data_IF_103269972409
#
_entry.id   IF_103269972409
#
_cell.length_a   1.000
_cell.length_b   1.000
_cell.length_c   1.000
_cell.angle_alpha   90.00
_cell.angle_beta   90.00
_cell.angle_gamma   90.00
#
_symmetry.space_group_name_H-M   'P 1'
#
loop_
_entity.id
_entity.type
_entity.pdbx_description
1 polymer ?
#
# COMPACT_ATOMS: atom_id res chain seq x y z
N UNK A 1 15.51 -7.67 -0.92
CA UNK A 1 14.35 -6.70 -1.67
C UNK A 1 13.47 -6.26 -0.32
N UNK A 2 13.15 -4.74 -0.72
CA UNK A 2 12.42 -4.38 0.31
C UNK A 2 11.03 -3.34 -0.42
N UNK A 3 10.06 -4.07 0.45
CA UNK A 3 8.34 -3.21 -0.31
C UNK A 3 7.82 -2.75 0.57
N UNK A 4 7.28 -1.20 0.48
CA UNK A 4 6.56 -0.82 1.22
C UNK A 4 4.87 -0.82 0.98
N UNK A 5 4.19 -0.93 1.93
CA UNK A 5 2.33 -1.20 1.25
C UNK A 5 1.90 -0.10 2.11
N UNK A 6 1.45 1.21 1.53
CA UNK A 6 0.93 2.27 1.70
C UNK A 6 -0.70 1.72 2.42
N UNK A 7 -1.20 2.24 3.40
CA UNK A 7 -2.93 1.99 3.65
C UNK A 7 -2.64 0.43 3.97
N UNK A 8 -1.22 0.05 4.44
CA UNK A 8 -1.44 -1.19 5.22
C UNK A 8 -1.60 -1.82 6.24
N UNK A 9 -2.63 -1.27 7.19
CA UNK A 9 -3.11 -1.11 8.57
C UNK A 9 -4.28 -2.10 8.51
N UNK A 10 -4.96 -2.36 7.09
CA UNK A 10 -6.19 -2.97 6.74
C UNK A 10 -5.97 -4.68 6.71
N UNK A 11 -6.90 -4.96 6.79
CA UNK A 11 -6.47 -7.11 6.88
C UNK A 11 -5.79 -7.29 5.61
N UNK A 12 -6.02 -6.67 4.63
CA UNK A 12 -5.37 -6.89 3.24
C UNK A 12 -3.68 -6.82 3.44
N UNK A 13 -3.46 -5.64 3.98
CA UNK A 13 -2.37 -4.84 3.63
C UNK A 13 -1.39 -5.90 4.96
N UNK A 14 -1.84 -6.19 6.08
CA UNK A 14 -1.12 -7.20 7.00
C UNK A 14 -1.15 -8.50 6.59
N UNK A 15 -1.59 -8.86 5.84
CA UNK A 15 -1.74 -10.33 5.08
C UNK A 15 -0.82 -10.65 4.29
N UNK A 16 -0.84 -9.44 3.25
CA UNK A 16 0.58 -9.58 2.27
C UNK A 16 1.85 -8.94 3.03
N UNK A 17 1.88 -8.29 3.83
CA UNK A 17 3.16 -7.90 4.96
C UNK A 17 3.83 -9.56 5.50
N UNK A 18 2.60 -10.46 6.49
CA UNK A 18 3.48 -10.98 6.81
C UNK A 18 3.42 -12.28 5.95
N UNK A 19 2.82 -12.43 4.84
CA UNK A 19 3.19 -13.60 3.80
C UNK A 19 5.30 -12.77 3.09
N UNK A 20 5.21 -11.42 2.82
CA UNK A 20 6.31 -11.12 2.34
C UNK A 20 7.69 -11.31 3.48
N UNK A 21 7.35 -11.16 4.86
CA UNK A 21 8.30 -11.23 5.59
C UNK A 21 8.69 -12.84 6.39
N UNK A 22 7.58 -13.55 5.79
CA UNK A 22 7.87 -14.78 6.00
C UNK A 22 8.81 -15.65 5.00
N UNK A 23 8.59 -14.92 3.52
CA UNK A 23 9.52 -15.15 2.48
C UNK A 23 11.14 -13.99 2.87
N UNK A 24 11.13 -13.58 3.96
CA UNK A 24 12.54 -13.08 3.76
C UNK A 24 12.78 -11.78 3.68
N UNK A 25 11.57 -10.96 2.65
CA UNK A 25 11.23 -9.62 2.39
C UNK A 25 11.58 -8.91 3.27
N UNK A 26 11.99 -7.31 3.34
CA UNK A 26 11.90 -6.36 4.13
C UNK A 26 10.50 -5.71 3.67
N UNK A 27 9.62 -5.60 4.84
CA UNK A 27 8.28 -4.80 4.78
C UNK A 27 8.13 -3.46 5.69
N UNK A 28 7.89 -1.97 5.27
CA UNK A 28 7.21 -1.53 5.65
C UNK A 28 6.28 -1.39 5.27
N UNK A 29 4.99 -0.93 6.52
CA UNK A 29 3.96 -0.74 6.32
C UNK A 29 3.83 1.08 6.88
N UNK A 30 2.99 1.59 5.47
CA UNK A 30 2.57 3.18 5.83
C UNK A 30 1.37 3.25 5.68
N UNK A 31 1.08 4.05 6.89
CA UNK A 31 -0.16 5.30 7.27
C UNK A 31 -0.16 6.16 7.36
N UNK A 32 -1.08 6.88 7.33
CA UNK A 32 -1.56 8.59 7.49
C UNK A 32 -1.27 8.65 8.94
N UNK A 33 -1.40 7.67 9.39
CA UNK A 33 -1.47 7.67 11.55
C UNK A 33 -0.30 6.85 11.69
N UNK A 34 0.68 7.18 11.96
CA UNK A 34 2.02 6.70 12.49
C UNK A 34 1.58 5.41 13.28
N UNK A 35 0.72 6.01 14.46
CA UNK A 35 0.63 5.12 15.66
C UNK A 35 -0.11 3.92 15.41
N UNK A 36 -1.65 4.20 14.41
CA UNK A 36 -1.70 3.37 13.50
C UNK A 36 -1.29 2.26 12.80
N UNK A 37 0.09 2.40 12.70
CA UNK A 37 0.83 2.02 11.68
C UNK A 37 1.81 0.99 12.47
N UNK A 38 2.24 1.45 13.71
CA UNK A 38 2.83 1.24 14.98
C UNK A 38 2.21 0.19 15.36
N UNK A 39 0.32 0.24 15.79
CA UNK A 39 -0.15 -1.00 16.23
C UNK A 39 -0.44 -1.86 15.04
N UNK A 40 -0.30 -2.08 13.86
CA UNK A 40 -0.69 -2.79 12.81
C UNK A 40 0.72 -4.29 12.84
N UNK A 41 1.87 -3.31 13.10
CA UNK A 41 3.04 -4.48 13.08
C UNK A 41 3.14 -5.19 14.42
N UNK A 42 2.40 -4.29 15.39
CA UNK A 42 2.79 -4.98 16.51
C UNK A 42 1.95 -6.68 16.40
N UNK A 43 1.01 -6.44 16.11
CA UNK A 43 -0.17 -7.14 15.83
C UNK A 43 0.60 -8.30 14.60
N UNK A 44 1.05 -8.10 13.39
CA UNK A 44 1.63 -8.86 12.83
C UNK A 44 2.49 -9.54 13.08
N UNK A 45 3.68 -8.79 13.78
CA UNK A 45 5.59 -9.23 13.97
C UNK A 45 5.51 -10.12 15.13
N UNK A 46 3.90 -10.20 15.80
CA UNK A 46 3.76 -11.04 17.26
C UNK A 46 3.54 -12.42 16.42
N UNK A 47 2.81 -12.66 14.77
CA UNK A 47 3.01 -13.91 14.16
C UNK A 47 3.82 -14.28 13.44
N UNK A 48 5.35 -13.41 13.46
CA UNK A 48 6.29 -13.91 12.62
C UNK A 48 6.78 -15.06 12.98
N UNK A 49 7.76 -15.97 12.43
CA UNK A 49 8.65 -17.10 12.61
C UNK A 49 9.90 -16.41 12.82
N UNK A 50 10.40 -17.23 13.89
CA UNK A 50 11.97 -16.69 14.00
C UNK A 50 12.62 -16.73 12.89
N UNK A 51 13.61 -15.63 12.81
CA UNK A 51 14.22 -15.23 12.05
C UNK A 51 13.96 -14.95 10.30
N UNK A 52 12.44 -14.40 10.42
CA UNK A 52 11.51 -13.30 9.60
C UNK A 52 11.90 -11.49 10.26
N UNK A 53 12.35 -11.19 8.69
CA UNK A 53 12.91 -10.33 9.05
C UNK A 53 11.55 -9.37 9.68
N UNK A 54 11.48 -8.39 10.29
CA UNK A 54 10.74 -7.47 11.89
C UNK A 54 9.80 -6.32 10.75
N UNK A 55 8.68 -6.62 10.50
CA UNK A 55 8.04 -5.34 9.89
C UNK A 55 7.74 -3.85 10.08
N UNK A 56 8.12 -3.19 9.85
CA UNK A 56 8.03 -1.70 10.25
C UNK A 56 7.17 -0.92 9.47
N UNK A 57 6.83 -0.05 10.85
CA UNK A 57 5.36 0.31 10.73
C UNK A 57 6.04 2.16 10.73
N UNK A 58 5.71 2.92 9.68
CA UNK A 58 5.26 4.22 9.53
C UNK A 58 4.47 5.26 8.76
N UNK A 59 5.09 6.42 8.61
CA UNK A 59 3.98 6.93 7.62
C UNK A 59 4.12 6.64 6.49
N UNK A 60 3.46 7.20 5.53
CA UNK A 60 3.24 7.30 4.17
C UNK A 60 4.59 7.43 3.38
N UNK A 61 5.04 8.52 3.53
CA UNK A 61 6.01 8.98 2.80
C UNK A 61 7.19 8.35 3.43
N UNK A 62 7.82 8.17 4.28
CA UNK A 62 8.24 7.58 5.14
C UNK A 62 8.33 6.48 4.78
N UNK A 63 7.43 5.44 4.53
CA UNK A 63 7.84 3.72 3.89
C UNK A 63 7.91 3.90 2.95
N UNK A 64 7.92 5.02 2.07
CA UNK A 64 8.32 5.27 0.61
C UNK A 64 9.02 5.15 0.09
N UNK A 65 10.04 6.68 0.79
CA UNK A 65 11.48 6.23 0.71
C UNK A 65 12.79 5.68 1.87
N UNK A 66 11.91 4.42 2.26
CA UNK A 66 12.65 3.33 2.93
C UNK A 66 12.68 2.40 1.88
N UNK A 67 12.46 2.48 0.83
CA UNK A 67 12.61 1.79 -0.56
C UNK A 67 12.55 2.05 -1.59
N UNK A 68 13.03 1.03 -2.57
CA UNK A 68 14.29 1.58 -3.71
C UNK A 68 13.12 1.31 -5.02
N UNK A 69 12.28 0.07 -5.13
CA UNK A 69 11.29 0.38 -6.09
C UNK A 69 9.93 0.05 -5.93
N UNK A 70 9.26 -0.95 -5.42
CA UNK A 70 8.34 -1.21 -4.85
C UNK A 70 7.40 -0.95 -3.85
N UNK A 71 6.44 -0.25 -4.69
CA UNK A 71 5.20 0.11 -3.51
C UNK A 71 3.92 -0.77 -3.59
N UNK A 72 3.23 -1.06 -3.08
CA UNK A 72 2.09 -1.78 -3.24
C UNK A 72 0.71 -0.66 -2.52
N UNK A 73 0.48 -0.59 -2.89
CA UNK A 73 -1.13 0.12 -2.79
C UNK A 73 -2.31 -0.24 -2.28
N UNK A 74 -2.69 -0.32 -1.24
CA UNK A 74 -3.99 -1.04 -0.33
C UNK A 74 -4.82 -0.31 0.30
N UNK A 75 -4.85 1.26 -0.13
CA UNK A 75 -5.58 2.25 0.31
C UNK A 75 -7.35 1.85 0.40
N UNK A 76 -8.51 1.85 0.97
CA UNK A 76 -9.93 2.15 0.70
C UNK A 76 -9.89 2.85 -0.77
N UNK A 77 -11.13 2.54 -1.26
CA UNK A 77 -11.12 3.17 -2.78
C UNK A 77 -11.43 4.78 -2.11
N UNK A 78 -12.25 5.17 -1.44
CA UNK A 78 -12.69 5.94 -0.60
C UNK A 78 -11.20 7.48 -0.55
N UNK A 79 -10.37 6.61 -0.10
CA UNK A 79 -9.15 7.47 0.07
C UNK A 79 -8.23 6.98 -1.22
N UNK A 80 -8.66 6.43 -2.10
CA UNK A 80 -7.45 6.06 -2.73
C UNK A 80 -6.89 7.79 -3.61
N UNK A 81 -7.73 7.95 -4.51
CA UNK A 81 -7.36 9.32 -5.93
C UNK A 81 -6.30 10.40 -4.84
N UNK A 82 -6.93 10.58 -3.53
CA UNK A 82 -6.52 11.78 -2.37
C UNK A 82 -5.03 11.55 -1.76
N UNK A 83 -4.97 10.23 -1.35
CA UNK A 83 -3.51 9.49 -1.47
C UNK A 83 -3.04 9.55 -2.50
N UNK A 84 -2.84 9.18 -3.58
CA UNK A 84 -1.98 9.29 -4.84
C UNK A 84 -2.13 10.23 -4.84
N UNK A 85 -2.22 11.37 -5.31
CA UNK A 85 -2.13 12.68 -5.20
C UNK A 85 -0.83 13.19 -4.11
N UNK A 86 -1.24 12.59 -2.94
CA UNK A 86 -0.36 13.23 -2.20
C UNK A 86 1.18 12.65 -2.02
N UNK A 87 1.12 11.29 -2.66
CA UNK A 87 2.02 10.63 -2.12
C UNK A 87 3.00 10.51 -3.84
N UNK A 88 2.59 11.28 -4.62
CA UNK A 88 3.36 11.09 -6.40
C UNK A 88 4.12 11.88 -6.36
N UNK A 89 4.80 13.11 -5.78
CA UNK A 89 5.99 13.10 -5.86
C UNK A 89 7.12 12.73 -5.06
N UNK A 90 6.90 11.44 -4.60
CA UNK A 90 7.58 10.15 -3.78
C UNK A 90 8.05 9.07 -4.00
N UNK A 91 7.12 9.10 -5.63
CA UNK A 91 6.80 7.75 -6.45
C UNK A 91 7.95 7.65 -7.64
N UNK A 92 8.43 8.64 -7.55
CA UNK A 92 9.81 8.80 -8.73
C UNK A 92 10.52 7.67 -9.28
N UNK A 93 11.49 7.19 -10.26
CA UNK A 93 11.76 5.39 -10.05
C UNK A 93 10.70 4.60 -9.50
N UNK A 94 9.97 4.47 -8.86
CA UNK A 94 9.19 3.12 -8.55
C UNK A 94 7.87 3.14 -9.03
N UNK A 95 7.63 1.89 -9.50
CA UNK A 95 6.49 1.11 -9.82
C UNK A 95 5.38 0.82 -8.59
N UNK A 96 4.63 1.67 -8.67
CA UNK A 96 3.45 1.31 -7.69
C UNK A 96 2.36 -0.11 -8.28
N UNK A 97 2.11 -0.65 -7.22
CA UNK A 97 1.41 -2.10 -7.65
C UNK A 97 -0.03 -1.48 -6.72
N UNK A 98 -1.21 -1.22 -7.86
CA UNK A 98 -2.55 -0.78 -7.20
C UNK A 98 -3.24 -2.11 -7.01
N UNK A 99 -3.72 -2.84 -5.38
CA UNK A 99 -4.40 -3.80 -5.38
C UNK A 99 -6.10 -3.21 -4.94
N UNK A 100 -6.29 -2.10 -4.99
CA UNK A 100 -7.84 -1.17 -4.65
C UNK A 100 -8.40 -1.68 -5.61
N UNK A 101 -9.88 -2.31 -5.32
CA UNK A 101 -11.05 -2.73 -5.98
C UNK A 101 -11.95 -1.25 -5.64
N UNK A 102 -12.36 -0.71 -6.19
CA UNK A 102 -13.15 -0.06 -6.10
C UNK A 102 -14.77 0.04 -5.75
N UNK A 103 -15.28 -0.81 -4.47
CA UNK A 103 -16.02 -1.16 -3.77
C UNK A 103 -17.11 0.19 -3.26
N UNK A 104 -18.26 0.26 -3.29
CA UNK A 104 -19.01 1.44 -2.85
C UNK A 104 -18.72 0.95 -1.73
N UNK A 105 -18.95 2.04 -0.85
CA UNK A 105 -18.47 2.55 0.56
C UNK A 105 -20.50 2.33 0.96
N UNK A 106 -21.46 2.15 0.31
CA UNK A 106 -22.77 2.07 0.91
C UNK A 106 -23.10 0.61 0.82
N UNK A 107 -22.61 0.18 0.01
CA UNK A 107 -22.62 -1.62 -0.23
C UNK A 107 -21.46 -2.57 -1.11
N UNK A 108 -20.24 -2.64 -0.51
CA UNK A 108 -19.23 -3.79 -0.56
C UNK A 108 -19.81 -4.69 -1.61
N UNK A 109 -20.88 -5.04 -1.88
CA UNK A 109 -21.04 -5.84 -3.10
C UNK A 109 -21.37 -5.43 -4.36
N UNK A 110 -21.15 -3.96 -4.62
CA UNK A 110 -20.76 -3.41 -5.70
C UNK A 110 -19.60 -2.27 -5.97
N UNK A 111 -19.33 -2.70 -7.20
CA UNK A 111 -19.03 -1.96 -7.74
C UNK A 111 -18.95 -0.35 -8.25
N UNK A 112 -18.33 0.51 -7.36
CA UNK A 112 -18.36 2.17 -8.39
C UNK A 112 -17.38 2.12 -9.91
N UNK A 113 -17.70 2.05 -10.93
CA UNK A 113 -16.37 1.74 -11.53
C UNK A 113 -15.77 3.38 -11.71
N UNK A 114 -14.89 3.71 -12.05
CA UNK A 114 -14.51 5.05 -12.04
C UNK A 114 -14.47 5.11 -13.45
N UNK A 115 -14.69 6.35 -14.61
CA UNK A 115 -14.53 7.28 -15.58
C UNK A 115 -13.46 6.37 -16.35
N UNK A 116 -12.27 6.21 -15.73
CA UNK A 116 -10.93 5.80 -16.17
C UNK A 116 -10.99 4.32 -16.73
N UNK A 117 -12.13 3.31 -15.99
CA UNK A 117 -12.17 2.03 -15.96
C UNK A 117 -12.10 1.06 -15.23
N UNK A 118 -10.96 1.34 -14.29
CA UNK A 118 -10.68 0.46 -13.20
C UNK A 118 -9.71 1.48 -12.63
N UNK A 119 -9.66 1.24 -11.09
CA UNK A 119 -8.44 1.54 -9.92
C UNK A 119 -7.38 1.79 -10.80
N UNK A 120 -6.23 1.02 -11.07
CA UNK A 120 -5.42 1.20 -11.69
C UNK A 120 -5.39 1.61 -13.11
N UNK A 121 -6.51 1.99 -13.77
CA UNK A 121 -6.46 3.21 -15.18
C UNK A 121 -6.41 4.62 -13.95
N UNK A 122 -7.40 4.72 -13.31
CA UNK A 122 -7.61 5.94 -12.52
C UNK A 122 -6.04 6.30 -11.71
N UNK A 123 -5.40 5.86 -10.82
CA UNK A 123 -4.25 5.79 -10.35
C UNK A 123 -3.15 6.41 -11.82
N UNK A 124 -2.95 5.35 -12.88
CA UNK A 124 -2.18 6.17 -14.00
C UNK A 124 -2.40 6.67 -14.61
N UNK A 125 -3.70 7.47 -14.66
CA UNK A 125 -4.20 8.80 -15.05
C UNK A 125 -3.63 10.20 -14.03
N UNK A 126 -3.65 9.98 -12.86
CA UNK A 126 -3.39 10.60 -11.92
C UNK A 126 -2.23 10.42 -11.59
N UNK A 127 -0.96 9.91 -12.11
CA UNK A 127 0.41 9.78 -11.64
C UNK A 127 1.02 10.16 -13.14
N UNK A 128 0.34 10.28 -14.20
CA UNK A 128 1.20 9.99 -15.01
C UNK A 128 1.55 8.96 -15.99
N UNK A 129 2.64 9.18 -17.20
CA UNK A 129 3.33 8.30 -18.03
C UNK A 129 4.67 7.88 -17.25
N UNK A 130 5.31 8.76 -16.28
CA UNK A 130 6.43 8.55 -16.16
C UNK A 130 6.54 7.39 -14.30
N UNK A 131 5.80 6.93 -14.22
CA UNK A 131 5.61 6.28 -13.10
C UNK A 131 4.16 4.93 -13.30
N UNK A 132 5.43 4.14 -13.46
CA UNK A 132 4.57 2.71 -13.84
C UNK A 132 3.80 2.40 -12.77
N UNK A 133 2.78 1.83 -12.91
CA UNK A 133 1.19 1.31 -12.51
C UNK A 133 1.09 -0.01 -13.30
N UNK A 134 0.73 -1.40 -12.26
CA UNK A 134 0.39 -2.56 -12.40
C UNK A 134 -0.81 -2.73 -11.28
N UNK A 135 -1.52 -3.59 -11.78
CA UNK A 135 -3.12 -3.88 -11.33
C UNK A 135 -2.88 -5.12 -10.98
#
# INVERSE_FOLDING_TARGET
>A
MKIAIIGGTGPQGQGLALRFAKAGIEVFIGSRDQKKASAAVQEVNSNLPHGSPEIIGLGNIEAIRAVDEIIIFAVPWSAHNDTLQQIKSELSEKILVDIVVPLSENDPKKVEMPEEGSATEAAQAILGSEIPVVG
#
